data_IF_745435183629
#
_entry.id   IF_745435183629
#
_cell.length_a   1.000
_cell.length_b   1.000
_cell.length_c   1.000
_cell.angle_alpha   90.00
_cell.angle_beta   90.00
_cell.angle_gamma   90.00
#
_symmetry.space_group_name_H-M   'P 1'
#
loop_
_entity.id
_entity.type
_entity.pdbx_description
1 polymer ?
#
# COMPACT_ATOMS: atom_id res chain seq x y z
N UNK A 1 20.07 -3.37 -12.45
CA UNK A 1 18.71 -3.97 -13.48
C UNK A 1 17.61 -3.87 -12.40
N UNK A 2 16.53 -2.24 -13.15
CA UNK A 2 15.60 -2.18 -12.37
C UNK A 2 14.56 -3.26 -12.22
N UNK A 3 13.74 -3.94 -11.14
CA UNK A 3 12.86 -5.17 -11.14
C UNK A 3 11.09 -4.82 -11.89
N UNK A 4 11.33 -3.73 -12.09
CA UNK A 4 9.49 -2.96 -12.91
C UNK A 4 10.19 -1.96 -13.78
N UNK A 5 9.76 -1.78 -15.01
CA UNK A 5 9.82 -0.70 -15.17
C UNK A 5 8.64 -0.60 -16.69
N UNK A 6 8.29 0.55 -16.49
CA UNK A 6 6.66 1.28 -17.25
C UNK A 6 7.58 2.29 -18.21
N UNK A 7 7.28 2.34 -19.36
CA UNK A 7 7.12 3.30 -20.57
C UNK A 7 6.31 3.65 -21.53
N UNK A 8 5.68 4.49 -21.02
CA UNK A 8 4.60 5.40 -21.91
C UNK A 8 3.50 4.60 -21.94
N UNK A 9 3.04 3.47 -20.90
CA UNK A 9 2.57 2.70 -20.78
C UNK A 9 0.66 3.18 -21.08
N UNK A 10 -0.39 2.52 -22.10
CA UNK A 10 -1.18 3.20 -22.12
C UNK A 10 -2.08 1.98 -22.55
N UNK A 11 -3.59 1.98 -22.19
CA UNK A 11 -4.54 1.28 -22.51
C UNK A 11 -6.32 2.35 -22.69
N UNK A 12 -6.40 1.67 -23.94
CA UNK A 12 -7.90 2.20 -24.12
C UNK A 12 -8.56 0.68 -24.81
N UNK A 13 -10.15 1.35 -23.89
CA UNK A 13 -11.32 0.54 -24.04
C UNK A 13 -12.01 1.31 -24.69
N UNK A 14 -12.30 0.99 -26.32
CA UNK A 14 -13.05 2.08 -27.21
C UNK A 14 -12.68 3.74 -26.62
N UNK A 15 -14.18 4.56 -25.98
CA UNK A 15 -13.39 5.43 -26.13
C UNK A 15 -12.63 5.88 -25.17
N UNK A 16 -12.90 4.95 -24.01
CA UNK A 16 -12.54 5.12 -22.78
C UNK A 16 -10.51 4.88 -22.92
N UNK A 17 -10.32 5.88 -22.10
CA UNK A 17 -8.47 5.76 -21.83
C UNK A 17 -7.99 5.49 -20.05
N UNK A 18 -8.08 4.04 -19.82
CA UNK A 18 -7.84 3.43 -18.64
C UNK A 18 -6.61 3.68 -17.89
N UNK A 19 -5.20 3.63 -19.27
CA UNK A 19 -4.40 4.39 -18.74
C UNK A 19 -3.81 4.78 -19.50
N UNK A 20 -3.15 6.22 -18.99
CA UNK A 20 -2.96 7.23 -19.98
C UNK A 20 -1.24 7.35 -19.68
N UNK A 21 0.09 7.23 -20.90
CA UNK A 21 0.96 7.42 -20.85
C UNK A 21 1.64 7.55 -19.64
N UNK A 22 1.81 6.02 -18.44
CA UNK A 22 1.69 5.89 -17.45
C UNK A 22 3.78 5.58 -17.43
N UNK A 23 4.07 5.80 -16.75
CA UNK A 23 6.00 6.07 -16.98
C UNK A 23 6.20 5.83 -14.93
N UNK A 24 7.01 4.26 -15.11
CA UNK A 24 7.36 4.55 -13.47
C UNK A 24 8.37 3.29 -13.21
N UNK A 25 9.52 3.68 -12.57
CA UNK A 25 10.06 2.80 -12.09
C UNK A 25 10.40 2.39 -10.44
N UNK A 26 10.29 1.05 -10.91
CA UNK A 26 10.58 0.39 -8.99
C UNK A 26 12.08 -0.26 -8.57
N UNK A 27 12.63 0.30 -8.34
CA UNK A 27 14.11 0.01 -6.94
C UNK A 27 13.73 -1.40 -6.76
N UNK A 28 14.65 -1.89 -6.54
CA UNK A 28 14.65 -3.13 -6.21
C UNK A 28 14.83 -3.04 -4.86
N UNK A 29 13.83 -4.41 -4.00
CA UNK A 29 13.80 -4.65 -2.75
C UNK A 29 12.83 -3.44 -1.86
N UNK A 30 11.66 -2.58 -3.08
CA UNK A 30 11.07 -2.00 -2.52
C UNK A 30 9.66 -2.35 -2.15
N UNK A 31 9.00 -2.02 -1.74
CA UNK A 31 7.61 -1.94 -1.37
C UNK A 31 6.98 -0.58 -2.04
N UNK A 32 6.00 -0.81 -2.98
CA UNK A 32 5.62 0.67 -3.93
C UNK A 32 3.69 0.08 -3.42
N UNK A 33 3.08 1.05 -2.85
CA UNK A 33 1.83 1.80 -3.10
C UNK A 33 1.77 1.76 -4.29
N UNK A 34 0.62 1.33 -5.33
CA UNK A 34 -0.02 2.30 -6.21
C UNK A 34 -1.33 2.44 -5.75
N UNK A 35 -2.00 3.83 -5.40
CA UNK A 35 -3.38 4.27 -4.80
C UNK A 35 -3.73 4.80 -5.38
N UNK A 36 -5.07 4.83 -5.53
CA UNK A 36 -5.83 5.76 -6.93
C UNK A 36 -7.40 5.52 -6.61
N UNK A 37 -7.98 6.03 -6.60
CA UNK A 37 -9.19 5.96 -6.43
C UNK A 37 -10.35 5.02 -7.47
N UNK A 38 -11.77 4.40 -6.72
CA UNK A 38 -11.76 3.04 -8.16
C UNK A 38 -11.94 4.29 -9.24
N UNK A 39 -11.57 3.05 -10.31
CA UNK A 39 -11.68 3.70 -11.80
C UNK A 39 -10.54 4.32 -12.30
N UNK A 40 -9.32 4.65 -11.50
CA UNK A 40 -8.10 4.89 -11.59
C UNK A 40 -7.18 4.80 -12.27
N UNK A 41 -7.57 3.13 -12.85
CA UNK A 41 -6.57 2.31 -14.03
C UNK A 41 -5.58 1.33 -13.30
N UNK A 42 -5.56 1.09 -11.53
CA UNK A 42 -5.08 -0.04 -11.01
C UNK A 42 -4.45 -0.97 -11.48
N UNK A 43 -5.99 -1.73 -11.47
CA UNK A 43 -6.14 -3.21 -11.72
C UNK A 43 -5.72 -3.30 -13.31
N UNK A 44 -6.16 -2.47 -14.50
CA UNK A 44 -5.79 -2.27 -15.40
C UNK A 44 -4.32 -2.06 -15.87
N UNK A 45 -3.32 -1.48 -15.01
CA UNK A 45 -2.15 -1.40 -14.95
C UNK A 45 -1.68 -2.79 -14.63
N UNK A 46 -1.94 -3.28 -13.77
CA UNK A 46 -1.32 -4.77 -12.97
C UNK A 46 -1.64 -5.91 -14.13
N UNK A 47 -2.86 -6.09 -14.65
CA UNK A 47 -3.20 -6.51 -15.82
C UNK A 47 -2.18 -6.60 -16.98
N UNK A 48 -1.93 -5.48 -17.56
CA UNK A 48 -0.89 -5.09 -18.09
C UNK A 48 0.71 -6.11 -17.98
N UNK A 49 0.78 -5.59 -16.76
CA UNK A 49 2.34 -5.71 -15.93
C UNK A 49 2.12 -7.49 -15.91
N UNK A 50 1.11 -8.12 -15.62
CA UNK A 50 0.81 -9.61 -15.13
C UNK A 50 0.54 -10.02 -16.55
N UNK A 51 0.46 -9.47 -18.35
CA UNK A 51 -0.19 -10.18 -19.47
C UNK A 51 -1.44 -11.02 -19.09
N UNK A 52 -2.00 -10.53 -18.13
CA UNK A 52 -3.76 -10.84 -18.79
C UNK A 52 -4.36 -9.73 -19.32
N UNK A 53 -3.72 -8.90 -19.72
CA UNK A 53 -4.09 -7.70 -20.61
C UNK A 53 -3.07 -7.38 -21.75
N UNK A 54 -3.26 -7.11 -22.89
CA UNK A 54 -2.59 -6.21 -23.25
C UNK A 54 -2.46 -4.85 -23.77
N UNK A 55 -1.36 -4.32 -23.56
CA UNK A 55 -1.34 -2.54 -23.67
C UNK A 55 -1.56 -2.55 -24.93
N UNK A 56 -2.44 -0.91 -25.09
CA UNK A 56 -2.41 -0.20 -26.51
C UNK A 56 -1.23 0.31 -26.91
N UNK A 57 -0.19 0.80 -26.21
CA UNK A 57 0.95 1.35 -26.19
C UNK A 57 1.84 1.02 -25.64
N UNK A 58 3.20 1.73 -25.45
CA UNK A 58 4.24 1.66 -24.54
C UNK A 58 4.58 0.58 -24.13
N UNK A 59 5.83 0.16 -23.08
CA UNK A 59 6.33 -0.66 -22.84
C UNK A 59 6.14 -0.93 -21.23
N UNK A 60 6.21 -2.62 -21.28
CA UNK A 60 6.74 -2.78 -19.90
C UNK A 60 7.68 -4.11 -19.71
N UNK A 61 8.70 -3.44 -18.41
CA UNK A 61 9.37 -4.87 -18.18
C UNK A 61 9.57 -5.11 -17.04
N UNK A 62 9.69 -6.47 -16.62
CA UNK A 62 10.09 -7.30 -15.56
C UNK A 62 11.50 -7.90 -15.58
N UNK A 63 11.90 -7.44 -14.48
CA UNK A 63 13.30 -8.37 -14.68
C UNK A 63 14.33 -7.94 -15.46
N UNK A 64 13.96 -6.60 -16.25
CA UNK A 64 14.53 -6.66 -17.62
C UNK A 64 14.11 -7.27 -18.72
N UNK A 65 12.90 -7.75 -18.80
CA UNK A 65 12.22 -8.54 -19.53
C UNK A 65 11.00 -7.94 -20.31
N UNK A 66 10.50 -8.02 -21.28
CA UNK A 66 10.07 -7.53 -21.92
C UNK A 66 8.65 -8.20 -21.37
N UNK A 67 8.01 -7.25 -21.60
CA UNK A 67 6.32 -8.41 -20.95
C UNK A 67 5.41 -8.29 -21.92
N UNK A 68 5.12 -7.81 -23.25
CA UNK A 68 4.60 -7.59 -23.90
C UNK A 68 5.00 -8.38 -25.29
N UNK A 69 6.02 -9.01 -25.06
CA UNK A 69 7.24 -9.70 -26.50
C UNK A 69 7.56 -10.49 -25.87
N UNK A 70 7.75 -10.98 -24.42
CA UNK A 70 8.05 -12.26 -23.64
C UNK A 70 7.47 -12.46 -22.99
N UNK A 71 5.96 -12.84 -22.49
CA UNK A 71 5.50 -12.52 -21.08
C UNK A 71 5.81 -13.87 -20.34
N UNK A 72 5.83 -15.31 -20.78
CA UNK A 72 6.69 -16.20 -20.38
C UNK A 72 8.19 -16.12 -19.55
N UNK A 73 8.89 -15.27 -20.16
CA UNK A 73 10.45 -15.12 -19.85
C UNK A 73 10.08 -14.17 -18.83
N UNK A 74 9.44 -12.88 -18.90
CA UNK A 74 9.02 -11.79 -18.03
C UNK A 74 8.29 -12.08 -16.61
N UNK A 75 7.45 -12.98 -16.67
CA UNK A 75 6.47 -13.57 -15.31
C UNK A 75 7.44 -14.75 -15.03
N UNK A 76 8.42 -15.36 -15.41
CA UNK A 76 8.91 -16.51 -14.57
C UNK A 76 9.16 -16.04 -13.21
N UNK A 77 10.11 -15.08 -12.94
CA UNK A 77 10.43 -14.84 -11.44
C UNK A 77 9.64 -13.89 -10.80
N UNK A 78 8.23 -13.49 -11.12
CA UNK A 78 7.06 -12.95 -10.98
C UNK A 78 6.20 -13.82 -9.98
N UNK A 79 5.85 -13.23 -8.65
CA UNK A 79 4.77 -13.77 -8.37
C UNK A 79 3.06 -13.06 -8.21
N UNK A 80 2.06 -13.13 -8.39
CA UNK A 80 1.07 -11.93 -8.71
C UNK A 80 0.10 -12.93 -8.21
N UNK A 81 -1.10 -11.91 -7.15
CA UNK A 81 -2.51 -12.27 -6.64
C UNK A 81 -3.03 -10.96 -7.41
N UNK A 82 -3.65 -11.25 -8.74
CA UNK A 82 -5.14 -10.44 -9.25
C UNK A 82 -6.57 -10.80 -9.01
N UNK A 83 -6.93 -9.73 -8.36
CA UNK A 83 -8.64 -9.62 -8.09
C UNK A 83 -8.90 -10.69 -6.97
N UNK A 84 -9.67 -11.35 -6.85
CA UNK A 84 -10.29 -12.31 -6.02
C UNK A 84 -9.91 -13.72 -5.76
N UNK A 85 -8.85 -14.21 -4.71
CA UNK A 85 -8.71 -15.75 -5.61
C UNK A 85 -9.66 -16.40 -5.16
N UNK A 86 -9.81 -17.24 -5.90
CA UNK A 86 -10.74 -18.84 -5.91
C UNK A 86 -10.27 -19.75 -5.88
N UNK A 87 -10.37 -20.66 -5.13
CA UNK A 87 -9.78 -22.23 -4.68
C UNK A 87 -10.97 -23.18 -5.08
N UNK A 88 -10.47 -24.69 -5.59
CA UNK A 88 -11.37 -25.65 -5.62
C UNK A 88 -11.52 -26.19 -3.86
N UNK A 89 -12.68 -25.92 -3.59
CA UNK A 89 -13.18 -26.05 -2.22
C UNK A 89 -12.90 -27.33 -1.25
N UNK A 90 -12.84 -28.57 -1.91
CA UNK A 90 -11.85 -30.00 -1.69
C UNK A 90 -10.93 -30.06 -1.40
N UNK A 91 -10.26 -29.20 -2.12
CA UNK A 91 -8.62 -29.35 -1.75
C UNK A 91 -8.00 -28.78 -0.46
N UNK A 92 -6.53 -28.69 -0.19
CA UNK A 92 -6.44 -28.61 1.36
C UNK A 92 -5.47 -27.70 0.51
N UNK A 93 -4.90 -26.98 1.34
CA UNK A 93 -3.40 -25.93 0.89
C UNK A 93 -2.25 -26.68 0.37
N UNK A 94 -1.88 -27.65 1.03
CA UNK A 94 -1.01 -28.12 0.50
C UNK A 94 -1.04 -28.89 -0.45
N UNK A 95 -2.70 -29.28 -1.05
CA UNK A 95 -2.74 -30.01 -2.09
C UNK A 95 -2.77 -28.76 -3.36
N UNK A 96 -3.49 -27.63 -2.92
CA UNK A 96 -3.15 -26.48 -3.95
C UNK A 96 -1.50 -25.89 -4.04
N UNK A 97 -0.87 -25.70 -3.20
CA UNK A 97 0.12 -25.33 -3.18
C UNK A 97 1.00 -26.71 -4.40
N UNK A 98 1.08 -28.23 -4.13
CA UNK A 98 1.61 -29.18 -4.63
C UNK A 98 1.11 -28.95 -6.08
N UNK A 99 -0.14 -28.63 -6.07
CA UNK A 99 -0.56 -28.18 -7.88
C UNK A 99 -0.06 -27.27 -8.90
N UNK A 100 0.25 -26.23 -7.96
CA UNK A 100 0.82 -24.60 -8.55
C UNK A 100 2.06 -25.30 -8.74
N UNK A 101 3.16 -25.91 -7.68
CA UNK A 101 4.65 -25.83 -7.83
C UNK A 101 4.65 -27.44 -9.04
N UNK A 102 3.68 -28.65 -9.09
CA UNK A 102 4.23 -29.53 -10.26
C UNK A 102 3.92 -28.55 -11.67
N UNK A 103 2.54 -27.31 -11.21
CA UNK A 103 2.80 -26.40 -13.12
C UNK A 103 3.93 -25.76 -13.38
N UNK A 104 4.36 -25.28 -12.14
CA UNK A 104 5.96 -24.65 -12.16
C UNK A 104 7.29 -25.45 -12.73
N UNK A 105 6.92 -26.74 -12.67
CA UNK A 105 8.10 -27.90 -12.65
C UNK A 105 8.98 -28.00 -11.73
N UNK A 106 8.31 -27.69 -10.38
CA UNK A 106 9.28 -28.10 -9.03
C UNK A 106 9.35 -29.66 -8.87
N UNK A 107 10.25 -30.05 -8.73
CA UNK A 107 10.28 -31.44 -7.69
C UNK A 107 9.70 -31.98 -6.71
N UNK A 108 9.26 -32.98 -6.53
CA UNK A 108 8.18 -33.18 -5.44
C UNK A 108 8.98 -33.06 -4.21
N UNK A 109 10.41 -32.79 -3.95
CA UNK A 109 11.11 -32.79 -2.61
C UNK A 109 10.82 -30.95 -2.41
N UNK A 110 11.28 -30.48 -3.30
CA UNK A 110 11.18 -29.11 -3.19
C UNK A 110 9.41 -28.60 -3.28
N UNK A 111 8.48 -29.05 -3.68
CA UNK A 111 7.43 -28.91 -3.19
C UNK A 111 7.12 -28.68 -1.88
N UNK A 112 7.41 -30.09 -1.38
CA UNK A 112 7.30 -30.48 0.27
C UNK A 112 8.12 -29.40 0.54
N UNK A 113 9.28 -29.02 0.55
CA UNK A 113 9.58 -27.99 1.45
C UNK A 113 9.09 -26.68 1.27
N UNK A 114 8.94 -26.04 -0.16
CA UNK A 114 8.48 -24.91 0.17
C UNK A 114 7.29 -24.42 0.32
N UNK A 115 6.40 -25.94 0.57
CA UNK A 115 5.01 -25.65 0.66
C UNK A 115 4.97 -25.39 2.25
N UNK A 116 5.76 -25.99 3.25
CA UNK A 116 5.52 -25.80 4.51
C UNK A 116 5.89 -24.50 5.01
N UNK A 117 7.00 -24.15 4.25
CA UNK A 117 8.07 -22.84 4.33
C UNK A 117 6.88 -21.34 4.01
N UNK A 118 6.19 -21.37 2.91
CA UNK A 118 5.47 -20.49 2.63
C UNK A 118 4.06 -20.60 3.49
N UNK A 119 3.49 -21.93 3.72
CA UNK A 119 2.31 -21.83 4.72
C UNK A 119 2.72 -21.01 6.27
N UNK A 120 4.13 -21.46 6.78
CA UNK A 120 4.44 -21.07 7.67
C UNK A 120 4.34 -19.26 7.97
N UNK A 121 5.10 -18.64 6.96
CA UNK A 121 5.00 -17.41 6.30
C UNK A 121 4.05 -16.99 5.95
N UNK A 122 3.04 -17.41 5.61
CA UNK A 122 1.48 -16.44 5.35
C UNK A 122 0.48 -17.20 6.91
N UNK A 123 1.25 -18.02 7.70
CA UNK A 123 0.36 -18.28 8.93
C UNK A 123 -1.23 -19.38 8.38
N UNK A 124 -0.75 -19.86 7.68
CA UNK A 124 -1.75 -20.94 7.83
C UNK A 124 -1.11 -22.58 7.59
N UNK A 125 0.39 -22.79 8.33
CA UNK A 125 0.84 -24.42 8.30
C UNK A 125 -0.13 -24.86 9.70
N UNK A 126 -0.98 -24.46 10.26
CA UNK A 126 -1.37 -25.44 11.29
C UNK A 126 -2.89 -25.74 10.55
N UNK A 127 -3.49 -25.55 9.16
CA UNK A 127 -4.50 -25.36 8.62
C UNK A 127 -4.14 -26.32 7.60
N UNK A 128 -2.94 -26.64 7.45
CA UNK A 128 -2.16 -26.92 5.94
C UNK A 128 -3.29 -28.22 5.59
N UNK A 129 -4.03 -29.02 6.17
CA UNK A 129 -4.92 -30.17 6.02
C UNK A 129 -6.44 -29.71 5.86
N UNK A 130 -6.72 -29.13 6.30
CA UNK A 130 -7.99 -28.78 5.78
C UNK A 130 -8.37 -27.85 4.87
N UNK A 131 -9.70 -28.23 4.52
CA UNK A 131 -10.00 -27.91 2.76
C UNK A 131 -10.46 -26.72 3.14
N UNK A 132 -9.95 -26.16 1.81
CA UNK A 132 -10.28 -24.48 1.49
C UNK A 132 -11.57 -23.75 1.53
N UNK A 133 -12.28 -25.23 1.23
CA UNK A 133 -14.11 -24.32 1.01
C UNK A 133 -15.03 -23.87 2.04
N UNK A 134 -13.63 -23.98 3.76
CA UNK A 134 -13.86 -23.94 4.83
C UNK A 134 -13.29 -22.30 5.25
N UNK A 135 -12.68 -22.08 3.84
CA UNK A 135 -11.52 -21.09 4.28
C UNK A 135 -12.44 -19.29 4.49
N UNK A 136 -12.43 -18.73 5.59
CA UNK A 136 -12.25 -17.09 5.66
C UNK A 136 -11.68 -16.45 4.20
N UNK A 137 -12.16 -15.55 3.84
CA UNK A 137 -12.04 -14.27 2.78
C UNK A 137 -10.59 -14.45 3.19
N UNK A 138 -10.02 -13.90 4.26
CA UNK A 138 -8.98 -13.72 4.51
C UNK A 138 -7.58 -14.69 4.93
N UNK A 139 -8.15 -16.06 4.71
CA UNK A 139 -7.26 -17.83 5.09
C UNK A 139 -7.01 -17.22 2.70
N UNK A 140 -8.23 -17.61 2.27
CA UNK A 140 -8.46 -17.56 0.77
C UNK A 140 -7.26 -16.64 0.35
N UNK A 141 -7.14 -15.41 0.73
CA UNK A 141 -5.92 -14.06 0.52
C UNK A 141 -4.66 -14.55 0.83
N UNK A 142 -4.35 -15.17 2.06
CA UNK A 142 -3.11 -15.41 2.34
C UNK A 142 -2.55 -16.88 2.04
N UNK A 143 -3.12 -17.36 1.24
CA UNK A 143 -3.14 -19.08 0.39
C UNK A 143 -2.62 -18.27 -0.75
N UNK A 144 -3.92 -17.61 -1.50
CA UNK A 144 -2.82 -16.77 -2.51
C UNK A 144 -1.77 -16.39 -2.76
N UNK A 145 -1.43 -15.92 -1.56
CA UNK A 145 -0.38 -14.95 -1.67
C UNK A 145 0.95 -16.04 -1.18
N UNK A 146 0.81 -17.32 -0.73
CA UNK A 146 1.70 -18.31 -0.61
C UNK A 146 1.39 -19.46 -1.88
N UNK A 147 0.88 -19.42 -3.09
CA UNK A 147 1.23 -19.70 -3.94
C UNK A 147 1.88 -18.67 -4.73
N UNK A 148 1.76 -17.78 -5.01
CA UNK A 148 2.46 -16.40 -5.62
C UNK A 148 4.19 -16.26 -5.14
N UNK A 149 4.29 -17.10 -4.18
CA UNK A 149 5.76 -17.52 -3.27
C UNK A 149 6.13 -18.60 -3.54
N UNK A 150 5.75 -19.69 -4.04
CA UNK A 150 5.81 -20.98 -4.09
C UNK A 150 7.53 -21.14 -4.81
N UNK A 151 7.77 -20.33 -6.00
CA UNK A 151 8.77 -20.44 -6.98
C UNK A 151 9.69 -19.19 -6.39
N UNK A 152 9.82 -19.04 -5.60
CA UNK A 152 10.80 -17.65 -4.79
C UNK A 152 10.82 -16.56 -6.24
N UNK A 153 9.73 -16.02 -6.13
CA UNK A 153 10.19 -14.65 -6.92
C UNK A 153 10.70 -13.49 -6.50
N UNK A 154 11.06 -12.31 -7.23
CA UNK A 154 12.09 -11.27 -6.97
C UNK A 154 10.95 -10.44 -7.37
N UNK A 155 9.78 -10.15 -7.72
CA UNK A 155 8.79 -9.68 -7.83
C UNK A 155 7.41 -10.29 -7.48
N UNK A 156 6.60 -9.05 -6.21
CA UNK A 156 5.21 -10.01 -5.95
C UNK A 156 4.39 -8.77 -6.44
N UNK A 157 3.49 -8.67 -7.39
CA UNK A 157 2.35 -7.93 -7.76
C UNK A 157 0.66 -8.08 -6.60
N UNK A 158 0.54 -7.31 -6.22
CA UNK A 158 -1.13 -8.14 -5.71
C UNK A 158 -1.80 -6.45 -6.24
N UNK A 159 -2.87 -7.19 -6.39
CA UNK A 159 -4.18 -5.90 -6.60
C UNK A 159 -5.21 -6.34 -5.58
N UNK A 160 -5.50 -4.89 -4.71
CA UNK A 160 -5.86 -4.98 -3.74
C UNK A 160 -5.65 -5.62 -2.66
N UNK A 161 -4.81 -6.53 -2.29
CA UNK A 161 -4.76 -7.78 -1.48
C UNK A 161 -5.27 -8.09 0.21
N UNK A 162 -5.75 -6.35 0.84
CA UNK A 162 -7.03 -6.26 1.99
C UNK A 162 -8.13 -6.32 1.72
N UNK A 163 -8.67 -6.07 0.53
CA UNK A 163 -10.15 -5.31 -0.38
C UNK A 163 -10.88 -6.52 0.35
N UNK A 164 -11.81 -5.82 1.04
CA UNK A 164 -12.95 -6.54 1.37
C UNK A 164 -13.50 -7.94 2.68
N UNK A 165 -11.54 -7.78 3.54
CA UNK A 165 -11.52 -8.64 4.77
C UNK A 165 -11.82 -8.19 5.71
N UNK A 166 -12.55 -8.93 6.69
CA UNK A 166 -12.64 -8.32 8.05
C UNK A 166 -11.13 -7.36 8.54
N UNK A 167 -11.15 -6.70 9.89
CA UNK A 167 -10.36 -6.14 10.40
C UNK A 167 -9.16 -7.14 10.83
N UNK A 168 -9.23 -7.99 11.37
CA UNK A 168 -8.39 -9.00 11.43
C UNK A 168 -7.77 -9.34 10.37
N UNK A 169 -8.28 -9.99 9.41
CA UNK A 169 -7.95 -10.56 8.19
C UNK A 169 -6.44 -9.13 7.24
N UNK A 170 -6.84 -8.11 7.46
CA UNK A 170 -6.48 -7.08 6.94
C UNK A 170 -5.08 -6.93 7.66
N UNK A 171 -5.23 -6.93 9.16
CA UNK A 171 -3.58 -6.87 9.83
C UNK A 171 -2.90 -8.00 9.36
N UNK A 172 -3.13 -9.16 9.53
CA UNK A 172 -2.48 -10.43 9.27
C UNK A 172 -1.93 -10.43 7.74
N UNK A 173 -2.78 -9.92 6.45
CA UNK A 173 -2.33 -9.93 5.40
C UNK A 173 -1.37 -8.70 5.50
N UNK A 174 -1.11 -7.54 6.02
CA UNK A 174 0.06 -6.68 6.41
C UNK A 174 0.67 -7.19 6.76
N UNK A 175 0.63 -7.27 7.43
CA UNK A 175 1.77 -7.86 8.71
C UNK A 175 3.16 -9.40 7.70
N UNK A 176 1.94 -10.24 7.04
CA UNK A 176 2.81 -11.03 5.92
C UNK A 176 3.80 -10.23 4.73
N UNK A 177 2.71 -9.12 4.09
CA UNK A 177 3.70 -8.20 3.57
C UNK A 177 4.93 -7.16 4.17
N UNK A 178 4.76 -6.77 5.45
CA UNK A 178 5.72 -6.37 5.96
C UNK A 178 7.29 -7.40 6.19
N UNK A 179 6.81 -8.47 6.17
CA UNK A 179 7.66 -9.69 7.04
C UNK A 179 8.41 -9.62 5.33
N UNK A 180 7.87 -9.84 4.49
CA UNK A 180 8.01 -10.18 2.53
C UNK A 180 9.06 -9.14 2.60
N UNK A 181 8.85 -7.78 2.82
CA UNK A 181 10.04 -6.72 2.57
C UNK A 181 11.15 -6.55 3.01
N UNK A 182 11.27 -7.45 4.36
CA UNK A 182 12.66 -7.64 4.85
C UNK A 182 13.79 -8.82 3.72
N UNK A 183 13.21 -9.53 3.22
CA UNK A 183 13.47 -10.77 2.04
C UNK A 183 14.15 -9.91 0.85
N UNK A 184 14.49 -9.08 0.48
CA UNK A 184 14.50 -8.29 -0.55
C UNK A 184 13.59 -8.46 -1.80
N UNK A 185 12.27 -9.11 -1.66
CA UNK A 185 11.38 -9.28 -2.73
C UNK A 185 11.24 -7.87 -2.96
N UNK A 186 10.46 -7.28 -4.17
CA UNK A 186 10.15 -6.27 -4.58
C UNK A 186 8.70 -6.42 -4.74
N UNK A 187 7.87 -5.39 -4.28
CA UNK A 187 6.70 -5.64 -4.02
C UNK A 187 5.90 -3.87 -4.79
N UNK A 188 4.76 -4.61 -5.55
CA UNK A 188 3.79 -3.43 -6.33
C UNK A 188 2.96 -4.15 -5.37
N UNK A 189 2.10 -2.95 -4.99
CA UNK A 189 0.65 -3.35 -4.54
C UNK A 189 -0.27 -2.17 -4.96
N UNK A 190 -1.26 -2.54 -5.02
CA UNK A 190 -2.80 -1.56 -5.36
C UNK A 190 -3.30 -1.35 -4.11
N UNK A 191 -4.06 -0.61 -3.88
CA UNK A 191 -4.76 -0.06 -2.71
C UNK A 191 -5.85 1.44 -2.87
N UNK A 192 -6.89 1.58 -2.43
CA UNK A 192 -7.68 2.44 -2.75
C UNK A 192 -7.23 3.26 -1.38
N UNK A 193 -6.78 2.57 0.14
CA UNK A 193 -6.70 3.17 1.51
C UNK A 193 -4.98 3.53 1.15
N UNK A 194 -5.53 4.58 1.67
CA UNK A 194 -3.80 5.61 2.06
C UNK A 194 -3.43 4.64 3.29
N UNK A 195 -4.28 4.62 4.69
CA UNK A 195 -3.53 4.28 5.19
C UNK A 195 -2.70 3.37 5.22
N UNK A 196 -2.96 1.81 4.63
CA UNK A 196 -2.20 0.97 4.08
C UNK A 196 -1.13 1.16 3.75
N UNK A 197 -1.40 2.13 2.70
CA UNK A 197 -0.16 2.49 2.04
C UNK A 197 1.05 2.75 2.97
N UNK A 198 0.44 3.92 3.64
CA UNK A 198 1.66 4.44 5.06
C UNK A 198 1.70 3.29 5.55
N UNK A 199 1.34 2.44 5.84
CA UNK A 199 1.65 1.45 7.40
C UNK A 199 2.59 0.46 6.72
N UNK A 200 2.22 0.05 5.49
CA UNK A 200 3.37 -0.95 4.68
C UNK A 200 4.50 -0.31 4.04
N UNK A 201 3.89 0.24 2.97
CA UNK A 201 5.17 0.40 1.66
C UNK A 201 6.27 1.65 1.94
N UNK A 202 7.46 1.54 1.64
CA UNK A 202 8.31 2.47 1.78
C UNK A 202 8.04 3.34 0.50
N UNK A 203 7.43 3.47 -0.92
CA UNK A 203 7.01 4.71 -1.68
C UNK A 203 5.90 4.47 -2.17
N UNK A 204 5.37 5.58 -2.89
CA UNK A 204 3.78 5.09 -2.87
C UNK A 204 3.81 6.22 -4.94
N UNK A 205 3.26 5.75 -5.49
CA UNK A 205 2.81 5.94 -6.70
C UNK A 205 1.52 6.40 -6.87
N UNK A 206 1.19 7.72 -6.63
CA UNK A 206 -0.33 8.29 -6.88
C UNK A 206 -0.87 8.57 -7.98
N UNK A 207 -2.17 7.70 -8.57
CA UNK A 207 -2.59 7.40 -9.71
C UNK A 207 -4.14 7.62 -9.92
N UNK A 208 -4.49 8.82 -10.85
CA UNK A 208 -6.11 9.12 -11.17
C UNK A 208 -6.31 9.18 -12.84
N UNK A 209 -7.50 8.87 -12.99
CA UNK A 209 -7.78 8.87 -14.29
C UNK A 209 -6.78 8.26 -15.29
N UNK A 210 -5.84 6.98 -15.19
CA UNK A 210 -5.01 7.15 -15.66
C UNK A 210 -3.72 6.99 -15.89
N UNK A 211 -3.49 8.08 -15.00
CA UNK A 211 -2.82 9.34 -15.37
C UNK A 211 -1.66 8.96 -13.92
N UNK A 212 0.13 9.14 -13.53
CA UNK A 212 0.43 8.80 -12.50
C UNK A 212 0.53 10.53 -12.33
N UNK A 213 0.23 10.41 -11.03
CA UNK A 213 0.21 12.03 -10.48
C UNK A 213 1.52 12.24 -9.55
N UNK A 214 1.94 11.57 -8.73
CA UNK A 214 3.25 11.72 -8.35
C UNK A 214 4.01 10.12 -7.83
N UNK A 215 5.13 9.90 -7.76
CA UNK A 215 5.74 8.86 -7.34
C UNK A 215 7.19 8.73 -6.06
N UNK A 216 6.88 8.54 -5.30
CA UNK A 216 8.30 9.39 -4.05
C UNK A 216 8.05 8.19 -2.94
N UNK A 217 8.69 8.54 -2.05
CA UNK A 217 9.11 7.64 -1.22
C UNK A 217 7.78 8.56 0.59
N UNK A 218 7.21 7.64 1.23
CA UNK A 218 6.20 7.58 1.64
C UNK A 218 6.63 8.96 3.25
N UNK A 219 7.84 8.69 3.20
CA UNK A 219 8.33 9.75 4.29
C UNK A 219 9.03 11.11 3.77
N UNK A 220 9.24 11.09 2.16
CA UNK A 220 9.49 12.85 1.62
C UNK A 220 8.05 13.43 1.41
N UNK A 221 6.60 12.56 1.49
CA UNK A 221 5.38 13.05 0.90
C UNK A 221 5.53 13.64 2.29
N UNK A 222 5.74 13.23 3.20
CA UNK A 222 5.03 13.83 4.83
C UNK A 222 6.18 14.62 5.30
N UNK A 223 7.06 14.84 4.45
CA UNK A 223 8.27 15.79 4.60
C UNK A 223 8.02 17.49 3.87
N UNK A 224 7.78 18.28 5.33
CA UNK A 224 7.87 19.67 5.31
C UNK A 224 6.43 19.96 4.92
N UNK A 225 5.63 19.18 5.27
CA UNK A 225 4.05 20.03 5.29
C UNK A 225 3.46 20.38 6.68
N UNK A 226 2.92 21.09 7.09
CA UNK A 226 2.17 21.41 8.44
C UNK A 226 1.42 20.09 8.64
N UNK A 227 2.07 19.81 9.82
CA UNK A 227 1.05 19.05 11.33
C UNK A 227 0.61 19.69 12.02
N UNK A 228 -0.80 19.54 11.52
CA UNK A 228 -2.08 19.75 12.76
C UNK A 228 -2.06 18.72 13.72
N UNK A 229 -2.51 19.16 14.88
CA UNK A 229 -2.56 18.29 16.34
C UNK A 229 -3.30 18.54 17.15
N UNK A 230 -4.19 17.61 17.22
CA UNK A 230 -5.07 17.99 18.23
C UNK A 230 -4.35 17.04 19.58
N UNK A 231 -5.25 19.06 20.60
CA UNK A 231 -4.98 19.28 21.73
C UNK A 231 -5.84 19.34 22.96
N UNK A 232 -5.93 18.14 23.42
CA UNK A 232 -6.67 17.96 24.65
C UNK A 232 -6.54 19.03 25.82
N UNK A 233 -7.53 19.58 26.69
CA UNK A 233 -6.57 20.41 27.47
C UNK A 233 -7.70 19.88 28.47
N UNK A 234 -7.06 20.43 30.01
CA UNK A 234 -7.75 20.03 31.22
C UNK A 234 -9.31 20.39 31.71
N UNK A 235 -8.83 22.11 31.40
CA UNK A 235 -9.65 23.20 31.53
C UNK A 235 -10.03 24.06 29.73
N UNK A 236 -11.29 24.56 30.06
CA UNK A 236 -11.10 25.20 28.72
C UNK A 236 -10.26 26.40 28.79
N UNK A 237 -9.78 26.59 27.48
CA UNK A 237 -8.47 27.39 27.19
C UNK A 237 -9.28 28.98 27.01
N UNK A 238 -8.45 30.09 27.79
CA UNK A 238 -9.12 31.47 28.16
C UNK A 238 -8.57 32.13 26.46
N UNK A 239 -9.31 33.26 26.93
CA UNK A 239 -9.23 34.19 25.90
C UNK A 239 -7.82 34.79 25.60
N UNK A 240 -6.91 35.25 26.94
CA UNK A 240 -5.68 35.28 26.56
C UNK A 240 -4.58 34.04 26.17
N UNK A 241 -5.48 33.04 26.94
CA UNK A 241 -3.97 31.91 26.51
C UNK A 241 -4.27 31.57 25.01
N UNK A 242 -5.61 31.57 24.30
CA UNK A 242 -5.64 31.28 22.89
C UNK A 242 -4.96 32.63 22.30
N UNK A 243 -4.73 33.07 22.51
CA UNK A 243 -4.13 34.53 22.04
C UNK A 243 -2.50 34.47 22.04
N UNK A 244 -2.06 33.63 23.20
CA UNK A 244 -0.96 33.74 23.65
C UNK A 244 -0.74 32.04 22.39
N UNK A 245 -1.40 31.10 22.03
CA UNK A 245 -1.08 30.43 21.36
C UNK A 245 -0.53 30.52 19.70
N UNK A 246 -1.84 31.41 19.34
CA UNK A 246 -1.74 32.08 18.29
C UNK A 246 -0.33 33.03 17.99
N UNK A 247 0.20 33.76 19.21
CA UNK A 247 0.57 34.38 18.95
C UNK A 247 2.40 33.46 18.44
N UNK A 248 2.84 32.52 18.74
CA UNK A 248 3.66 31.79 19.17
C UNK A 248 4.40 31.78 17.67
N UNK A 249 5.86 32.11 17.21
CA UNK A 249 6.33 31.85 15.87
C UNK A 249 6.03 31.01 14.85
N UNK A 250 6.03 29.96 15.63
CA UNK A 250 6.09 28.53 14.68
C UNK A 250 4.91 28.04 14.21
N UNK A 251 3.45 28.75 14.92
CA UNK A 251 2.27 28.13 14.68
C UNK A 251 1.20 29.08 13.47
N UNK A 252 0.78 28.55 12.44
CA UNK A 252 0.43 29.04 11.32
C UNK A 252 -0.88 29.16 11.74
N UNK A 253 -1.75 28.24 12.37
CA UNK A 253 -3.15 28.51 12.48
C UNK A 253 -3.69 27.66 13.94
N UNK A 254 -4.35 28.19 14.60
CA UNK A 254 -5.07 27.22 16.10
C UNK A 254 -6.86 27.55 15.82
N UNK A 255 -7.33 26.62 16.10
CA UNK A 255 -8.88 26.39 15.93
C UNK A 255 -9.35 25.54 16.78
N UNK A 256 -10.46 26.16 17.78
CA UNK A 256 -10.54 25.57 18.55
C UNK A 256 -12.26 25.04 17.75
N UNK A 257 -12.33 23.57 18.21
CA UNK A 257 -13.04 22.34 17.78
C UNK A 257 -14.17 22.04 18.74
N UNK A 258 -13.94 21.98 20.17
CA UNK A 258 -14.41 21.15 21.13
C UNK A 258 -14.03 22.71 22.42
N UNK A 259 -14.85 22.20 23.71
CA UNK A 259 -14.81 23.16 24.55
C UNK A 259 -13.50 22.87 25.28
N UNK A 260 -12.87 21.54 25.39
CA UNK A 260 -11.68 21.19 26.00
C UNK A 260 -10.67 20.68 25.24
N UNK A 261 -10.79 21.57 23.12
CA UNK A 261 -10.48 20.63 22.34
C UNK A 261 -9.82 21.76 21.35
N UNK A 262 -8.49 21.74 21.05
CA UNK A 262 -7.80 22.82 19.93
C UNK A 262 -7.19 21.88 19.18
N UNK A 263 -7.18 22.40 17.79
CA UNK A 263 -6.54 21.78 16.45
C UNK A 263 -5.39 22.88 16.62
N UNK A 264 -4.17 23.08 16.57
CA UNK A 264 -2.63 23.87 16.56
C UNK A 264 -2.11 23.20 14.83
N UNK A 265 -1.40 24.17 13.62
CA UNK A 265 -1.19 23.64 12.87
C UNK A 265 0.35 24.37 13.05
N UNK A 266 1.25 23.83 12.27
CA UNK A 266 2.84 24.14 12.14
C UNK A 266 3.18 23.40 11.50
N UNK A 267 4.97 23.87 11.41
CA UNK A 267 5.79 22.82 10.38
C UNK A 267 5.90 21.63 11.19
N UNK A 268 6.12 20.70 10.40
CA UNK A 268 6.02 19.28 10.71
C UNK A 268 7.36 18.73 11.27
N UNK A 269 8.80 19.42 11.44
CA UNK A 269 9.52 19.29 12.03
C UNK A 269 9.82 18.75 13.40
N UNK A 270 10.52 17.86 14.02
CA UNK A 270 10.35 17.40 15.19
C UNK A 270 10.77 18.70 16.41
N UNK A 271 11.95 19.38 16.30
CA UNK A 271 12.46 20.50 16.86
C UNK A 271 11.14 21.69 16.92
N UNK A 272 10.19 22.04 16.03
CA UNK A 272 9.04 22.61 15.61
C UNK A 272 8.03 22.45 16.81
N UNK A 273 7.49 20.92 16.96
CA UNK A 273 6.57 20.12 17.45
C UNK A 273 7.09 20.48 18.69
N UNK A 274 8.51 20.42 19.02
CA UNK A 274 8.90 20.47 20.85
C UNK A 274 8.78 21.88 21.06
N UNK A 275 9.22 22.91 20.58
CA UNK A 275 8.83 24.12 20.62
C UNK A 275 7.53 24.61 20.69
N UNK A 276 6.57 23.96 19.92
CA UNK A 276 5.08 24.70 19.48
C UNK A 276 4.26 24.33 21.22
N UNK A 277 4.77 23.24 21.28
CA UNK A 277 4.25 22.12 22.82
C UNK A 277 4.38 22.50 24.15
N UNK A 278 5.54 22.80 23.76
CA UNK A 278 6.57 23.91 25.04
C UNK A 278 6.17 25.57 25.26
N UNK A 279 5.76 25.89 24.17
CA UNK A 279 5.14 27.65 24.32
C UNK A 279 3.61 27.53 24.37
N UNK A 280 2.53 26.42 24.25
CA UNK A 280 1.30 26.07 24.49
C UNK A 280 1.55 25.97 26.39
N UNK A 281 2.28 25.29 26.89
CA UNK A 281 2.36 24.65 28.05
C UNK A 281 2.95 26.32 29.04
N UNK A 282 3.74 27.05 28.30
CA UNK A 282 3.90 28.60 28.95
C UNK A 282 3.21 29.13 28.72
N UNK A 283 2.28 28.81 28.35
CA UNK A 283 1.13 29.92 27.94
C UNK A 283 -0.28 29.41 28.94
N UNK A 284 0.37 28.54 29.98
CA UNK A 284 -0.85 28.42 31.52
C UNK A 284 -1.57 27.29 31.03
N UNK A 285 -1.64 26.36 29.75
CA UNK A 285 -2.58 25.43 29.20
C UNK A 285 -2.22 24.29 29.94
N UNK A 286 -3.33 23.76 30.27
CA UNK A 286 -2.76 21.98 31.04
C UNK A 286 -2.81 21.17 29.80
N UNK A 287 -2.23 20.20 29.33
CA UNK A 287 -2.36 19.89 28.19
C UNK A 287 -2.01 18.23 28.43
N UNK A 288 -3.59 17.67 28.00
CA UNK A 288 -4.12 16.19 28.91
C UNK A 288 -3.43 15.46 27.90
N UNK A 289 -3.43 15.90 26.43
CA UNK A 289 -3.19 14.75 25.14
C UNK A 289 -2.32 16.12 24.19
N UNK A 290 -1.45 15.90 23.21
CA UNK A 290 -0.84 16.68 22.15
C UNK A 290 -0.77 15.20 20.81
N UNK A 291 -1.82 15.27 20.58
CA UNK A 291 -1.48 13.72 19.23
C UNK A 291 -1.37 14.65 17.98
N UNK A 292 -0.36 14.48 17.47
CA UNK A 292 -0.25 15.01 16.00
C UNK A 292 -0.87 14.11 15.05
N UNK A 293 -1.82 15.01 14.34
CA UNK A 293 -2.35 14.46 12.99
C UNK A 293 -1.11 14.57 12.00
N UNK A 294 -0.91 13.67 11.85
CA UNK A 294 0.43 13.66 10.72
C UNK A 294 -0.80 14.29 9.58
N UNK A 295 -0.26 15.54 8.81
CA UNK A 295 -0.47 16.38 7.50
C UNK A 295 -0.41 15.12 6.76
N UNK A 296 -1.54 14.02 6.33
CA UNK A 296 -0.89 12.60 5.59
C UNK A 296 -0.74 13.04 4.71
N UNK A 297 -0.32 12.06 3.89
CA UNK A 297 -0.89 11.68 2.51
C UNK A 297 -1.87 12.06 1.86
N UNK A 298 -2.72 12.05 2.90
CA UNK A 298 -4.32 11.87 2.77
C UNK A 298 -4.86 13.51 2.52
N UNK A 299 -3.65 14.56 2.91
CA UNK A 299 -3.62 16.07 2.53
C UNK A 299 -3.04 16.42 0.94
N UNK A 300 -2.17 15.52 0.55
CA UNK A 300 -1.79 16.04 -0.72
C UNK A 300 -2.58 14.45 -1.40
N UNK A 301 -2.75 13.89 -1.10
CA UNK A 301 -3.91 12.69 -2.08
C UNK A 301 -5.18 13.41 -2.44
N UNK A 302 -5.86 14.28 -1.10
CA UNK A 302 -6.98 15.67 -1.28
C UNK A 302 -6.46 16.08 -2.28
N UNK A 303 -5.46 17.22 -2.27
CA UNK A 303 -4.70 18.05 -3.44
C UNK A 303 -4.66 17.46 -4.89
N UNK A 304 -4.07 16.18 -4.88
CA UNK A 304 -3.37 15.86 -5.89
C UNK A 304 -4.89 15.09 -6.65
N UNK A 305 -5.98 14.70 -6.00
CA UNK A 305 -7.18 13.70 -6.43
C UNK A 305 -8.43 14.61 -6.01
N UNK A 306 -8.65 15.67 -6.46
CA UNK A 306 -9.64 16.45 -6.33
C UNK A 306 -11.03 16.08 -6.31
N UNK A 307 -12.21 15.98 -5.48
CA UNK A 307 -13.35 14.86 -5.48
C UNK A 307 -14.66 15.43 -6.84
N UNK A 308 -13.88 14.40 -7.52
CA UNK A 308 -14.50 14.46 -8.47
C UNK A 308 -16.04 14.31 -8.01
N UNK A 309 -16.86 15.56 -8.69
CA UNK A 309 -18.52 15.24 -9.16
C UNK A 309 -18.70 13.82 -10.10
N UNK A 310 -19.51 13.41 -8.78
CA UNK A 310 -20.07 12.05 -9.10
C UNK A 310 -21.09 12.11 -10.40
#
# INVERSE_FOLDING_TARGET
>A
MEPIVIENLSKKYGKLLAVDDLSLVVERGVCVGYLGPNGAGKTTTIKMLTSLLRATSGKAYLNGTDVIHHPKAALDGVGAVVETPEFYPQLTPNECLSYIGTIRGLSADVIADRSHAVLQQVKLLDVAERRTGTFSKGMKQRLAIAQALMHQPSILILDEPTSGLDPRGMVEVREIIKGLIKTDITILMSSHLLNEVQEVCNKVAIVDRGVLLTYDSVKNLSRGQDVTVTINTLDPVTPPEFKAIKALNDVKSVKRTETLTLKVSFGGEPQIQYRVLRGIMNSGVKVVSFMPQRAAIEDIYLQLVPEGEA
#
